data_IF_415090791867
#
_entry.id   IF_415090791867
#
_cell.length_a   1.000
_cell.length_b   1.000
_cell.length_c   1.000
_cell.angle_alpha   90.00
_cell.angle_beta   90.00
_cell.angle_gamma   90.00
#
_symmetry.space_group_name_H-M   'P 1'
#
loop_
_entity.id
_entity.type
_entity.pdbx_description
1 polymer ?
#
# COMPACT_ATOMS: atom_id res chain seq x y z
N UNK A 1 -16.40 33.43 43.06
CA UNK A 1 -15.92 32.84 41.54
C UNK A 1 -14.98 32.21 41.43
N UNK A 2 -15.68 30.68 41.24
CA UNK A 2 -14.79 29.31 41.38
C UNK A 2 -14.13 29.58 39.83
N UNK A 3 -12.45 29.37 39.88
CA UNK A 3 -11.59 30.04 38.84
C UNK A 3 -12.13 28.17 38.33
N UNK A 4 -12.48 28.18 37.11
CA UNK A 4 -12.77 26.58 36.06
C UNK A 4 -11.91 27.04 34.94
N UNK A 5 -10.42 27.02 35.83
CA UNK A 5 -9.44 26.57 34.22
C UNK A 5 -9.41 24.92 34.00
N UNK A 6 -9.18 24.94 32.72
CA UNK A 6 -9.79 23.76 32.01
C UNK A 6 -8.92 22.86 32.49
N UNK A 7 -8.82 21.71 32.43
CA UNK A 7 -8.02 20.47 32.64
C UNK A 7 -7.05 20.43 31.73
N UNK A 8 -5.61 20.62 32.10
CA UNK A 8 -4.73 20.69 31.11
C UNK A 8 -4.47 19.84 29.79
N UNK A 9 -4.90 18.44 29.95
CA UNK A 9 -5.35 17.33 29.51
C UNK A 9 -6.26 17.58 28.11
N UNK A 10 -7.47 18.20 28.85
CA UNK A 10 -8.34 18.84 27.88
C UNK A 10 -7.93 19.66 27.21
N UNK A 11 -7.30 20.89 27.49
CA UNK A 11 -6.32 21.48 26.52
C UNK A 11 -5.28 21.19 25.40
N UNK A 12 -4.55 20.40 25.90
CA UNK A 12 -3.97 19.75 24.68
C UNK A 12 -4.40 18.96 24.10
N UNK A 13 -5.37 18.50 24.06
CA UNK A 13 -6.15 17.46 23.19
C UNK A 13 -6.85 18.60 21.95
N UNK A 14 -7.53 19.83 22.32
CA UNK A 14 -7.89 20.96 21.40
C UNK A 14 -7.04 21.48 20.78
N UNK A 15 -5.27 21.68 21.39
CA UNK A 15 -4.18 22.26 20.60
C UNK A 15 -3.74 21.10 19.37
N UNK A 16 -3.73 19.75 19.90
CA UNK A 16 -4.04 18.76 19.09
C UNK A 16 -4.36 18.65 18.04
N UNK A 17 -5.40 18.99 17.99
CA UNK A 17 -7.05 19.14 16.62
C UNK A 17 -6.68 20.51 16.14
N UNK A 18 -6.42 21.50 16.43
CA UNK A 18 -5.98 23.09 16.02
C UNK A 18 -4.06 22.40 15.42
N UNK A 19 -3.64 22.30 15.98
CA UNK A 19 -2.13 21.89 14.79
C UNK A 19 -2.51 21.05 13.83
N UNK A 20 -3.31 20.01 14.21
CA UNK A 20 -3.73 19.26 12.75
C UNK A 20 -4.61 19.89 11.77
N UNK A 21 -5.44 20.86 11.96
CA UNK A 21 -6.40 21.70 10.97
C UNK A 21 -5.51 22.47 9.53
N UNK A 22 -4.41 22.88 9.68
CA UNK A 22 -3.31 23.03 8.30
C UNK A 22 -3.37 21.83 7.47
N UNK A 23 -3.20 21.07 7.97
CA UNK A 23 -2.75 19.76 7.04
C UNK A 23 -4.53 18.80 6.95
N UNK A 24 -5.41 19.40 7.73
CA UNK A 24 -6.67 19.20 7.30
C UNK A 24 -7.25 19.88 5.58
N UNK A 25 -6.96 20.70 6.02
CA UNK A 25 -7.13 21.83 4.93
C UNK A 25 -6.71 21.59 3.45
N UNK A 26 -5.13 21.14 3.82
CA UNK A 26 -4.34 21.00 2.82
C UNK A 26 -4.95 19.51 1.54
N UNK A 27 -5.45 18.81 2.72
CA UNK A 27 -5.62 17.17 2.05
C UNK A 27 -7.02 17.08 1.88
N UNK A 28 -7.98 18.27 2.23
CA UNK A 28 -8.89 17.77 1.95
C UNK A 28 -9.71 17.90 0.44
N UNK A 29 -10.35 16.76 -0.03
CA UNK A 29 -10.65 16.22 -1.09
C UNK A 29 -9.36 15.35 -1.79
N UNK A 30 -8.30 15.11 -1.60
CA UNK A 30 -7.30 14.38 -1.60
C UNK A 30 -7.39 12.69 -1.94
N UNK A 31 -7.16 12.28 -2.61
CA UNK A 31 -7.17 10.74 -2.53
C UNK A 31 -5.45 10.19 -2.07
N UNK A 32 -5.88 9.43 -1.02
CA UNK A 32 -4.87 8.73 -0.59
C UNK A 32 -4.62 7.00 -0.56
N UNK A 33 -3.95 6.46 -1.80
CA UNK A 33 -3.75 5.05 -1.78
C UNK A 33 -3.18 4.39 -0.19
N UNK A 34 -3.56 3.24 0.06
CA UNK A 34 -2.46 3.01 1.32
C UNK A 34 -2.15 1.02 1.05
N UNK A 35 -1.09 0.48 0.99
CA UNK A 35 -1.14 -0.47 0.93
C UNK A 35 -0.87 -1.03 2.36
N UNK A 36 -1.35 -1.71 2.84
CA UNK A 36 -1.63 -2.28 3.65
C UNK A 36 -1.28 -4.08 3.92
N UNK A 37 0.09 -4.63 4.46
CA UNK A 37 0.01 -5.86 4.58
C UNK A 37 1.46 -6.28 5.64
N UNK A 38 2.05 -7.06 5.79
CA UNK A 38 3.14 -7.81 6.17
C UNK A 38 2.49 -7.92 7.93
N UNK A 39 3.80 -8.19 8.64
CA UNK A 39 3.06 -8.62 9.94
C UNK A 39 2.16 -7.69 10.57
N UNK A 40 2.38 -6.45 10.05
CA UNK A 40 0.88 -5.82 10.65
C UNK A 40 -0.56 -6.76 10.67
N UNK A 41 -0.87 -6.83 9.80
CA UNK A 41 -2.06 -8.07 9.34
C UNK A 41 -2.37 -9.33 10.63
N UNK A 42 -1.23 -9.63 11.19
CA UNK A 42 -1.47 -10.39 12.01
C UNK A 42 -1.82 -10.37 13.38
N UNK A 43 -1.85 -9.11 13.68
CA UNK A 43 -1.85 -8.38 14.83
C UNK A 43 -3.45 -7.14 14.74
N UNK A 44 -4.38 -7.39 15.98
CA UNK A 44 -5.80 -7.34 15.84
C UNK A 44 -5.62 -5.78 16.73
N UNK A 45 -4.35 -5.53 17.12
CA UNK A 45 -4.35 -4.10 17.98
C UNK A 45 -3.83 -3.61 16.86
N UNK A 46 -3.02 -3.53 16.03
CA UNK A 46 -2.41 -3.24 15.09
C UNK A 46 -3.45 -2.92 14.06
N UNK A 47 -4.19 -3.68 13.40
CA UNK A 47 -5.41 -3.83 12.45
C UNK A 47 -6.66 -2.91 12.49
N UNK A 48 -7.23 -2.87 14.60
CA UNK A 48 -7.68 -1.95 14.46
C UNK A 48 -7.58 -0.49 14.74
N UNK A 49 -6.06 -0.37 15.19
CA UNK A 49 -5.61 1.14 14.98
C UNK A 49 -5.41 1.67 13.48
N UNK A 50 -5.17 0.70 12.45
CA UNK A 50 -5.00 0.59 11.08
C UNK A 50 -6.78 1.08 10.30
N UNK A 51 -7.58 0.36 10.84
CA UNK A 51 -8.92 0.70 11.07
C UNK A 51 -9.65 2.28 11.11
N UNK A 52 -9.21 2.39 12.38
CA UNK A 52 -9.77 3.94 12.54
C UNK A 52 -9.08 4.26 12.00
N UNK A 53 -7.57 4.71 12.21
CA UNK A 53 -6.87 5.67 11.15
C UNK A 53 -7.28 6.13 9.63
N UNK A 54 -7.48 4.86 9.01
CA UNK A 54 -8.60 4.98 7.50
C UNK A 54 -9.72 5.41 8.17
N UNK A 55 -10.56 5.81 8.65
CA UNK A 55 -12.03 6.24 9.05
C UNK A 55 -11.61 7.64 9.52
N UNK A 56 -10.51 8.12 10.29
CA UNK A 56 -10.52 9.35 10.53
C UNK A 56 -9.76 9.74 9.28
N UNK A 57 -9.25 9.32 8.46
CA UNK A 57 -8.71 10.10 7.15
C UNK A 57 -9.91 10.28 6.42
N UNK A 58 -10.79 9.62 6.25
CA UNK A 58 -12.27 9.65 5.42
C UNK A 58 -13.43 10.82 6.26
N UNK A 59 -12.90 10.80 7.56
CA UNK A 59 -13.99 11.65 8.42
C UNK A 59 -13.25 13.16 7.91
N UNK A 60 -11.81 13.24 7.81
CA UNK A 60 -11.58 14.91 7.48
C UNK A 60 -11.10 15.13 6.42
N UNK A 61 -12.20 14.47 5.53
CA UNK A 61 -12.46 14.64 3.85
C UNK A 61 -11.36 14.28 3.14
N UNK A 62 -10.40 13.43 3.54
CA UNK A 62 -9.53 12.85 2.85
C UNK A 62 -10.32 11.62 1.86
N UNK A 63 -10.62 10.93 0.49
CA UNK A 63 -10.68 10.07 0.38
C UNK A 63 -9.51 8.26 0.55
N UNK A 64 -9.68 7.81 1.28
CA UNK A 64 -8.56 6.78 1.27
C UNK A 64 -9.19 5.33 0.46
N UNK A 65 -8.54 5.17 0.14
CA UNK A 65 -8.50 3.56 -1.19
C UNK A 65 -7.28 2.49 -0.10
N UNK A 66 -8.05 1.55 0.08
CA UNK A 66 -6.95 0.67 0.80
C UNK A 66 -6.81 -0.33 -0.06
N UNK A 67 -5.48 -0.91 -0.46
CA UNK A 67 -5.11 -2.02 -1.27
C UNK A 67 -4.49 -2.99 0.04
N UNK A 68 -4.85 -4.04 -0.05
CA UNK A 68 -3.97 -5.24 0.74
C UNK A 68 -3.08 -6.09 0.51
N UNK A 69 -1.96 -6.85 1.25
CA UNK A 69 -1.70 -7.67 0.94
C UNK A 69 -2.15 -8.91 1.79
N UNK A 70 -1.35 -10.33 1.66
CA UNK A 70 -1.77 -11.28 2.32
C UNK A 70 -0.87 -12.60 2.39
N UNK A 71 0.22 -12.64 2.05
CA UNK A 71 1.38 -13.58 1.50
C UNK A 71 1.46 -14.86 2.55
N UNK A 72 1.35 -14.33 3.85
CA UNK A 72 1.19 -15.70 5.21
C UNK A 72 -0.14 -16.25 5.31
N UNK A 73 -1.18 -15.31 5.11
CA UNK A 73 -2.74 -16.16 5.24
C UNK A 73 -2.47 -16.89 3.80
N UNK A 74 -1.88 -16.35 2.71
CA UNK A 74 -1.95 -17.17 1.51
C UNK A 74 -1.42 -18.53 1.69
N UNK A 75 0.07 -18.82 2.08
CA UNK A 75 1.09 -19.57 3.12
C UNK A 75 0.20 -20.69 3.98
N UNK A 76 -0.31 -20.46 4.81
CA UNK A 76 -1.72 -21.12 5.93
C UNK A 76 -2.18 -21.70 5.35
N UNK A 77 -2.69 -21.26 4.00
CA UNK A 77 -4.01 -21.94 3.29
C UNK A 77 -3.71 -22.90 2.37
N UNK A 78 -2.45 -22.71 1.59
CA UNK A 78 -1.97 -23.39 1.00
C UNK A 78 -1.56 -25.28 1.59
N UNK A 79 -0.40 -24.65 3.25
CA UNK A 79 -0.20 -25.37 3.60
C UNK A 79 -1.38 -26.29 4.04
N UNK A 80 -2.27 -25.90 4.67
CA UNK A 80 -3.36 -26.67 5.39
C UNK A 80 -4.25 -27.31 4.22
N UNK A 81 -4.11 -26.97 2.77
CA UNK A 81 -4.74 -28.11 1.85
C UNK A 81 -4.06 -29.07 1.45
N UNK A 82 -2.54 -28.93 1.96
CA UNK A 82 -1.88 -30.03 0.98
C UNK A 82 -1.04 -29.46 -0.48
N UNK A 83 -1.49 -27.94 -1.12
CA UNK A 83 -0.59 -27.68 -1.34
C UNK A 83 0.44 -27.09 -1.41
N UNK A 84 1.90 -27.74 -2.08
CA UNK A 84 3.12 -26.86 -2.06
C UNK A 84 3.43 -25.35 -2.60
N UNK A 85 4.49 -24.34 -1.92
CA UNK A 85 4.49 -23.16 -2.36
C UNK A 85 5.78 -22.82 -2.67
N UNK A 86 6.40 -22.48 -3.31
CA UNK A 86 7.80 -21.77 -4.04
C UNK A 86 7.72 -20.20 -4.39
N UNK A 87 9.06 -20.04 -3.50
CA UNK A 87 9.32 -18.31 -3.82
C UNK A 87 10.63 -18.27 -4.87
N UNK A 88 10.41 -17.10 -5.83
CA UNK A 88 11.24 -16.92 -6.49
C UNK A 88 11.21 -15.17 -6.59
N UNK A 89 12.57 -15.07 -6.08
CA UNK A 89 13.11 -13.31 -6.04
C UNK A 89 12.09 -12.56 -4.42
N UNK A 90 11.56 -13.08 -4.06
CA UNK A 90 10.15 -13.27 -3.03
C UNK A 90 8.66 -12.60 -3.54
N UNK A 91 8.76 -13.17 -5.35
CA UNK A 91 7.54 -13.47 -5.52
C UNK A 91 7.12 -15.14 -5.45
N UNK A 92 5.84 -15.53 -4.99
CA UNK A 92 5.39 -16.65 -5.15
C UNK A 92 4.89 -17.49 -6.36
N UNK A 93 5.63 -18.52 -6.68
CA UNK A 93 5.47 -19.33 -7.82
C UNK A 93 4.20 -19.77 -8.19
N UNK A 94 3.09 -19.16 -8.73
CA UNK A 94 1.62 -19.40 -8.90
C UNK A 94 0.59 -20.54 -9.65
N UNK A 95 0.87 -21.59 -9.26
CA UNK A 95 0.02 -22.60 -10.30
C UNK A 95 -1.37 -22.30 -10.29
N UNK A 96 -2.04 -22.97 -11.31
CA UNK A 96 -3.70 -22.72 -11.68
C UNK A 96 -4.35 -22.53 -9.83
N UNK A 97 -4.13 -23.75 -9.55
CA UNK A 97 -4.67 -24.13 -8.29
C UNK A 97 -3.97 -22.86 -7.40
N UNK A 98 -3.22 -23.06 -7.44
CA UNK A 98 -2.46 -21.61 -6.03
C UNK A 98 -3.30 -19.89 -6.23
N UNK A 99 -3.03 -19.93 -7.84
CA UNK A 99 -4.10 -18.48 -8.02
C UNK A 99 -5.47 -18.46 -7.18
N UNK A 100 -6.35 -19.83 -7.57
CA UNK A 100 -7.82 -19.93 -7.19
C UNK A 100 -7.59 -19.72 -6.00
N UNK A 101 -6.95 -20.55 -4.93
CA UNK A 101 -6.53 -20.40 -3.47
C UNK A 101 -5.99 -19.19 -3.13
N UNK A 102 -5.47 -18.69 -3.83
CA UNK A 102 -5.00 -17.01 -3.58
C UNK A 102 -6.17 -15.93 -3.46
N UNK A 103 -7.05 -16.36 -4.38
CA UNK A 103 -8.19 -15.48 -4.76
C UNK A 103 -9.30 -15.63 -3.37
N UNK A 104 -9.10 -16.60 -3.45
CA UNK A 104 -10.28 -16.97 -2.36
C UNK A 104 -9.72 -16.50 -0.91
N UNK A 105 -8.35 -16.70 -0.55
CA UNK A 105 -7.89 -15.91 0.62
C UNK A 105 -7.79 -14.61 0.18
N UNK A 106 -7.20 -13.50 -0.69
CA UNK A 106 -7.30 -12.29 -0.85
C UNK A 106 -8.71 -11.84 -0.76
N UNK A 107 -9.60 -12.17 -1.77
CA UNK A 107 -10.75 -11.53 -1.88
C UNK A 107 -11.66 -12.06 -1.03
N UNK A 108 -11.68 -12.99 -0.26
CA UNK A 108 -13.49 -13.92 0.51
C UNK A 108 -12.56 -13.49 2.21
N UNK A 109 -11.53 -14.06 2.41
CA UNK A 109 -11.02 -14.07 3.98
C UNK A 109 -10.28 -12.45 4.26
N UNK A 110 -9.54 -12.14 3.93
CA UNK A 110 -8.80 -11.11 4.52
C UNK A 110 -9.41 -9.53 3.53
N UNK A 111 -9.98 -9.58 3.01
CA UNK A 111 -11.03 -8.43 2.17
C UNK A 111 -11.63 -8.14 2.86
N UNK A 112 -12.67 -9.25 3.09
CA UNK A 112 -14.16 -9.23 3.83
C UNK A 112 -13.57 -8.30 5.56
N UNK A 113 -12.43 -9.29 6.14
CA UNK A 113 -12.40 -9.16 6.88
C UNK A 113 -11.67 -7.36 7.60
N UNK A 114 -11.00 -6.39 6.49
CA UNK A 114 -10.65 -5.59 6.48
C UNK A 114 -12.20 -4.06 6.50
N UNK A 115 -13.12 -4.95 5.46
CA UNK A 115 -14.13 -3.88 5.61
C UNK A 115 -14.76 -4.60 6.74
N UNK A 116 -14.67 -5.44 7.56
CA UNK A 116 -15.54 -5.26 9.21
C UNK A 116 -14.65 -4.54 10.32
N UNK A 117 -13.54 -4.71 10.21
CA UNK A 117 -12.44 -3.90 11.37
C UNK A 117 -13.00 -2.13 10.58
N UNK A 118 -13.26 -1.69 9.35
CA UNK A 118 -13.32 -0.36 9.30
C UNK A 118 -14.81 0.09 9.60
N UNK A 119 -15.95 -1.11 9.30
CA UNK A 119 -16.89 -1.34 9.98
C UNK A 119 -17.32 -0.81 11.27
N UNK A 120 -16.35 -1.62 12.25
CA UNK A 120 -16.55 -1.53 12.99
C UNK A 120 -15.95 -0.14 14.15
N UNK A 121 -14.82 0.45 13.67
CA UNK A 121 -14.58 1.41 13.42
C UNK A 121 -15.59 2.90 12.97
N UNK A 122 -16.60 2.41 12.39
CA UNK A 122 -17.45 3.58 12.15
C UNK A 122 -17.27 4.22 10.65
N UNK A 123 -17.14 3.38 9.82
CA UNK A 123 -16.54 3.35 8.66
C UNK A 123 -17.25 2.64 7.50
N UNK A 124 -18.19 3.31 6.28
CA UNK A 124 -18.59 2.35 5.55
C UNK A 124 -17.40 2.23 4.17
N UNK A 125 -17.28 0.99 4.05
CA UNK A 125 -15.84 0.16 3.52
C UNK A 125 -17.02 -0.87 2.25
N UNK A 126 -16.44 -1.19 0.85
CA UNK A 126 -16.61 -1.91 0.30
C UNK A 126 -15.53 -2.86 -0.07
N UNK A 127 -15.59 -4.21 -0.35
CA UNK A 127 -14.26 -4.81 -0.71
C UNK A 127 -14.07 -5.61 -2.08
N UNK A 128 -13.57 -4.96 -2.77
CA UNK A 128 -13.61 -5.71 -4.16
C UNK A 128 -12.42 -6.23 -4.96
N UNK A 129 -12.05 -6.79 -6.28
CA UNK A 129 -10.97 -7.37 -6.51
C UNK A 129 -10.56 -6.65 -7.79
N UNK A 130 -9.53 -6.41 -8.48
CA UNK A 130 -9.41 -6.00 -9.76
C UNK A 130 -10.18 -6.14 -10.70
N UNK A 131 -10.94 -8.29 -10.58
CA UNK A 131 -12.10 -8.80 -11.50
C UNK A 131 -13.14 -8.17 -11.20
N UNK A 132 -13.72 -7.17 -10.22
CA UNK A 132 -15.11 -7.02 -10.19
C UNK A 132 -15.24 -5.60 -11.24
N UNK A 133 -16.09 -5.76 -12.19
CA UNK A 133 -16.62 -4.56 -12.91
C UNK A 133 -14.90 -4.62 -13.70
N UNK A 134 -13.46 -5.19 -14.01
CA UNK A 134 -12.33 -5.69 -14.89
C UNK A 134 -12.02 -4.69 -15.02
N UNK A 135 -11.80 -4.07 -13.55
CA UNK A 135 -11.26 -2.57 -13.52
C UNK A 135 -9.86 -2.95 -13.53
N UNK A 136 -8.80 -3.79 -12.94
CA UNK A 136 -7.29 -4.52 -13.16
C UNK A 136 -7.26 -5.13 -14.19
N UNK A 137 -6.69 -4.94 -15.73
CA UNK A 137 -6.45 -5.88 -16.44
C UNK A 137 -4.88 -5.89 -16.39
N UNK A 138 -4.71 -7.50 -16.65
CA UNK A 138 -3.40 -7.86 -15.65
C UNK A 138 -2.88 -8.86 -17.24
N UNK A 139 -1.59 -8.97 -16.87
CA UNK A 139 -0.69 -9.58 -18.26
C UNK A 139 -0.09 -10.39 -17.35
N UNK A 140 0.55 -11.46 -17.80
CA UNK A 140 1.69 -12.58 -17.11
C UNK A 140 3.01 -11.96 -16.72
N UNK A 141 3.20 -12.09 -15.64
CA UNK A 141 4.88 -11.13 -15.04
C UNK A 141 5.56 -11.68 -15.58
N UNK A 142 6.94 -11.17 -16.84
CA UNK A 142 7.66 -12.15 -17.33
C UNK A 142 9.31 -11.04 -16.41
N UNK A 143 10.15 -12.46 -16.25
CA UNK A 143 11.04 -11.85 -15.40
C UNK A 143 11.94 -12.87 -16.36
N UNK A 144 13.62 -11.97 -16.71
CA UNK A 144 14.39 -12.76 -16.97
C UNK A 144 15.78 -12.83 -15.97
N UNK A 145 16.56 -13.76 -15.60
CA UNK A 145 17.46 -13.66 -15.12
C UNK A 145 18.67 -14.32 -16.35
N UNK A 146 19.49 -13.30 -15.94
CA UNK A 146 21.02 -13.32 -16.34
C UNK A 146 21.57 -14.15 -16.14
N UNK A 147 22.09 -15.44 -16.44
CA UNK A 147 23.09 -16.18 -15.87
C UNK A 147 24.43 -15.31 -16.12
N UNK A 148 25.25 -15.53 -14.67
CA UNK A 148 26.41 -14.89 -14.72
C UNK A 148 27.65 -15.12 -15.48
N UNK A 149 27.41 -16.35 -15.63
CA UNK A 149 28.66 -16.97 -15.91
C UNK A 149 28.70 -17.01 -17.55
N UNK A 150 27.17 -17.34 -18.28
CA UNK A 150 26.78 -18.11 -19.60
C UNK A 150 26.36 -16.32 -20.59
N UNK A 151 26.17 -15.78 -19.76
CA UNK A 151 25.00 -14.45 -20.73
C UNK A 151 24.20 -14.72 -20.93
N UNK A 152 23.68 -15.86 -20.52
CA UNK A 152 22.03 -16.31 -21.25
C UNK A 152 21.18 -15.89 -20.21
N UNK A 153 20.26 -15.58 -21.24
CA UNK A 153 18.86 -15.03 -20.37
C UNK A 153 18.41 -16.34 -20.59
N UNK A 154 17.53 -16.16 -18.89
CA UNK A 154 16.56 -17.30 -18.98
C UNK A 154 15.43 -16.54 -18.53
N UNK A 155 14.35 -17.21 -19.07
CA UNK A 155 13.00 -16.56 -18.94
C UNK A 155 12.32 -18.14 -17.62
N UNK A 156 11.99 -16.70 -16.43
CA UNK A 156 11.90 -17.76 -15.32
C UNK A 156 10.11 -17.58 -15.10
N UNK A 157 9.16 -18.85 -15.57
CA UNK A 157 7.56 -18.86 -15.49
C UNK A 157 7.05 -18.88 -13.82
N UNK A 158 6.91 -17.81 -13.83
CA UNK A 158 6.36 -17.70 -12.26
C UNK A 158 5.00 -18.06 -12.14
N UNK A 159 3.98 -18.85 -13.31
CA UNK A 159 2.73 -19.32 -13.75
C UNK A 159 1.30 -17.90 -13.46
N UNK A 160 1.08 -17.87 -12.44
CA UNK A 160 -0.18 -16.91 -12.64
C UNK A 160 -0.18 -15.66 -12.11
N UNK A 161 1.30 -15.35 -11.50
CA UNK A 161 1.99 -13.76 -11.38
C UNK A 161 1.33 -13.32 -12.25
N UNK A 162 0.82 -12.27 -12.16
CA UNK A 162 -0.09 -10.83 -13.07
C UNK A 162 0.92 -9.24 -12.48
N UNK A 163 1.25 -8.73 -13.31
CA UNK A 163 1.56 -7.10 -13.63
C UNK A 163 0.23 -6.67 -13.91
N UNK A 164 0.06 -5.08 -13.27
CA UNK A 164 -1.22 -4.63 -13.63
C UNK A 164 -0.86 -3.79 -14.91
N UNK A 165 -1.62 -3.98 -16.43
CA UNK A 165 -1.32 -4.00 -17.86
C UNK A 165 -2.74 -2.86 -17.70
N UNK A 166 -3.67 -2.25 -17.30
CA UNK A 166 -4.67 -0.78 -17.22
C UNK A 166 -5.15 -1.35 -15.74
N UNK A 167 -5.58 0.30 -15.16
CA UNK A 167 -6.29 -0.04 -14.35
C UNK A 167 -7.33 1.21 -14.81
N UNK A 168 -8.54 0.77 -14.14
CA UNK A 168 -10.42 1.58 -14.92
C UNK A 168 -10.50 2.58 -13.09
N UNK A 169 -9.66 3.73 -13.33
CA UNK A 169 -10.44 4.66 -11.78
C UNK A 169 -11.87 4.38 -11.99
N UNK A 170 -12.48 4.75 -12.86
CA UNK A 170 -14.47 4.82 -12.48
C UNK A 170 -15.05 3.72 -11.53
N UNK A 171 -14.77 2.33 -11.37
CA UNK A 171 -15.29 2.19 -10.23
C UNK A 171 -14.31 2.48 -8.94
N UNK A 172 -13.14 2.28 -8.86
CA UNK A 172 -12.91 3.09 -7.88
C UNK A 172 -13.68 4.53 -6.93
N UNK A 173 -13.80 5.26 -8.24
CA UNK A 173 -14.09 6.78 -8.40
C UNK A 173 -16.01 6.50 -7.79
N UNK A 174 -16.66 6.01 -8.31
CA UNK A 174 -18.01 5.63 -8.06
C UNK A 174 -17.97 5.03 -6.81
N UNK A 175 -17.38 4.26 -6.07
CA UNK A 175 -17.12 3.99 -4.73
C UNK A 175 -17.10 4.89 -3.77
N UNK A 176 -15.99 5.76 -4.26
CA UNK A 176 -15.58 7.36 -3.34
C UNK A 176 -16.71 7.81 -3.25
N UNK A 177 -17.49 8.18 -4.65
CA UNK A 177 -17.96 9.14 -4.51
C UNK A 177 -19.63 8.84 -3.74
N UNK A 178 -19.92 7.65 -3.78
CA UNK A 178 -20.85 7.03 -2.63
C UNK A 178 -20.53 6.82 -0.92
N UNK A 179 -19.74 7.44 -0.62
CA UNK A 179 -19.04 7.68 0.43
C UNK A 179 -18.27 6.70 1.16
N UNK A 180 -18.11 5.29 0.30
CA UNK A 180 -17.40 4.43 0.91
C UNK A 180 -16.03 4.41 0.46
N UNK A 181 -15.58 3.56 1.61
CA UNK A 181 -13.93 3.59 1.09
C UNK A 181 -13.78 2.05 0.49
N UNK A 182 -13.32 2.15 -0.72
CA UNK A 182 -12.52 1.03 -1.14
C UNK A 182 -11.49 0.19 -0.65
N UNK A 183 -11.62 -1.53 -0.53
CA UNK A 183 -10.73 -2.37 -0.14
C UNK A 183 -10.24 -3.38 -1.20
N UNK A 184 -9.16 -3.17 -1.57
CA UNK A 184 -8.84 -3.75 -3.17
C UNK A 184 -7.81 -5.03 -3.13
N UNK A 185 -8.62 -6.38 -3.25
CA UNK A 185 -7.58 -7.39 -3.09
C UNK A 185 -7.00 -7.74 -4.37
N UNK A 186 -5.47 -7.31 -4.34
CA UNK A 186 -4.09 -7.80 -5.69
C UNK A 186 -4.36 -8.71 -6.19
N UNK A 187 -5.68 -8.94 -6.77
CA UNK A 187 -6.42 -9.86 -8.08
C UNK A 187 -6.34 -9.22 -9.46
N UNK A 188 -6.17 -9.57 -10.23
CA UNK A 188 -6.30 -9.34 -11.80
C UNK A 188 -7.19 -10.23 -12.76
N UNK A 189 -7.32 -9.78 -13.49
CA UNK A 189 -7.83 -10.17 -14.94
C UNK A 189 -7.22 -10.39 -16.03
N UNK A 190 -6.76 -11.20 -17.07
CA UNK A 190 -6.01 -11.52 -18.03
C UNK A 190 -7.23 -11.33 -18.92
N UNK A 191 -6.84 -10.64 -20.09
CA UNK A 191 -7.49 -10.52 -21.63
C UNK A 191 -8.03 -11.76 -21.95
N UNK A 192 -7.64 -12.92 -21.62
CA UNK A 192 -8.51 -14.21 -21.50
C UNK A 192 -9.24 -14.82 -20.52
N UNK A 193 -9.42 -14.11 -19.25
CA UNK A 193 -10.02 -14.06 -18.15
C UNK A 193 -9.38 -15.02 -17.22
N UNK A 194 -8.15 -15.37 -17.34
CA UNK A 194 -7.41 -15.75 -16.50
C UNK A 194 -7.33 -14.93 -15.21
N UNK A 195 -7.41 -15.70 -13.97
CA UNK A 195 -6.94 -14.87 -12.57
C UNK A 195 -5.50 -14.45 -12.72
N UNK A 196 -4.85 -13.34 -11.96
CA UNK A 196 -3.68 -13.31 -11.77
C UNK A 196 -3.58 -12.82 -10.40
N UNK A 197 -2.85 -13.15 -9.54
CA UNK A 197 -2.19 -12.95 -8.34
C UNK A 197 -0.93 -11.70 -8.82
N UNK A 198 -1.15 -10.55 -7.96
CA UNK A 198 -0.47 -9.30 -7.76
C UNK A 198 0.35 -9.37 -6.94
N UNK A 199 1.59 -8.71 -6.67
CA UNK A 199 2.05 -8.20 -6.09
C UNK A 199 1.44 -6.83 -5.10
N UNK A 200 1.04 -7.19 -4.14
CA UNK A 200 0.42 -5.67 -3.51
C UNK A 200 1.27 -4.15 -3.04
N UNK A 201 2.25 -4.43 -3.31
CA UNK A 201 3.19 -2.88 -3.60
C UNK A 201 2.61 -2.42 -4.91
N UNK A 202 2.85 -3.15 -5.84
CA UNK A 202 2.63 -3.03 -7.33
C UNK A 202 1.19 -2.64 -7.68
N UNK A 203 -0.03 -3.51 -7.39
CA UNK A 203 -1.21 -3.13 -7.20
C UNK A 203 -1.67 -1.63 -6.85
N UNK A 204 -1.03 -1.46 -5.76
CA UNK A 204 -1.20 -0.11 -4.88
C UNK A 204 -0.38 0.50 -5.68
N UNK A 205 0.45 0.91 -6.33
CA UNK A 205 1.32 1.77 -7.03
C UNK A 205 0.33 2.19 -8.51
N UNK A 206 0.14 0.84 -8.74
CA UNK A 206 -1.01 0.86 -9.87
C UNK A 206 -1.99 1.76 -10.10
N UNK A 207 -2.64 1.45 -8.73
CA UNK A 207 -4.12 2.05 -8.31
C UNK A 207 -3.95 3.84 -8.30
N UNK A 208 -3.06 3.96 -7.45
CA UNK A 208 -2.29 4.93 -7.28
C UNK A 208 -2.11 6.01 -8.34
N UNK A 209 -1.48 5.43 -9.08
CA UNK A 209 -1.21 6.26 -10.62
C UNK A 209 -1.90 6.42 -11.09
N UNK A 210 -3.28 5.60 -11.61
CA UNK A 210 -4.75 5.56 -12.23
C UNK A 210 -5.46 6.82 -11.50
N UNK A 211 -5.43 6.75 -10.21
CA UNK A 211 -6.36 7.60 -9.53
C UNK A 211 -5.60 9.40 -9.06
N UNK A 212 -4.55 9.12 -9.86
CA UNK A 212 -3.31 10.66 -9.33
C UNK A 212 -3.85 10.98 -7.91
N UNK A 213 -3.18 10.02 -6.89
CA UNK A 213 -3.47 9.99 -5.66
C UNK A 213 -2.26 11.16 -4.89
N UNK A 214 -2.85 11.93 -4.40
CA UNK A 214 -1.83 12.85 -3.35
C UNK A 214 -0.82 12.30 -2.72
N UNK A 215 -0.92 10.62 -2.30
CA UNK A 215 -0.50 9.84 -1.76
C UNK A 215 -0.59 8.52 -1.94
N UNK A 216 0.77 7.64 -1.95
CA UNK A 216 0.38 6.50 -1.51
C UNK A 216 1.79 6.05 -0.24
N UNK A 217 0.80 5.26 0.41
CA UNK A 217 1.26 4.97 1.55
C UNK A 217 1.54 3.26 1.50
N UNK A 218 3.41 3.10 1.48
CA UNK A 218 3.32 1.74 1.72
C UNK A 218 3.24 1.38 3.36
N UNK A 219 2.76 0.30 3.95
CA UNK A 219 3.33 0.46 5.43
C UNK A 219 3.98 -1.06 5.28
N UNK A 220 5.04 -1.18 6.04
CA UNK A 220 5.67 -2.49 5.93
C UNK A 220 6.47 -2.58 7.00
N UNK A 221 7.66 -3.57 7.26
CA UNK A 221 7.76 -3.80 8.56
C UNK A 221 8.98 -3.30 8.89
N UNK A 222 9.68 -2.19 8.07
CA UNK A 222 10.80 -1.33 8.57
C UNK A 222 10.18 -0.24 8.79
N UNK A 223 11.39 0.89 9.23
CA UNK A 223 10.83 2.41 9.60
C UNK A 223 11.08 3.11 8.11
N UNK A 224 11.48 2.76 7.43
CA UNK A 224 11.74 3.39 6.15
C UNK A 224 13.33 2.91 5.19
N UNK A 225 13.63 3.92 4.34
CA UNK A 225 15.15 3.56 4.11
C UNK A 225 16.36 3.95 4.97
N UNK A 226 17.18 3.54 5.57
CA UNK A 226 17.87 3.98 6.48
C UNK A 226 19.41 3.67 5.66
N UNK A 227 20.31 5.05 6.18
CA UNK A 227 21.21 5.15 5.66
C UNK A 227 22.84 4.13 5.70
N UNK A 228 23.63 4.28 5.76
CA UNK A 228 24.77 2.88 6.18
C UNK A 228 24.57 3.54 7.81
N UNK A 229 24.28 4.28 8.82
CA UNK A 229 24.57 4.34 10.16
C UNK A 229 23.59 3.81 10.71
N UNK A 230 22.39 3.30 9.91
CA UNK A 230 21.28 3.06 10.53
C UNK A 230 19.96 3.96 10.68
N UNK A 231 20.18 5.41 10.30
CA UNK A 231 19.61 6.24 10.34
C UNK A 231 18.77 6.75 9.30
N UNK A 232 17.23 7.04 9.51
CA UNK A 232 16.49 7.02 8.60
C UNK A 232 16.47 8.12 7.74
N UNK A 233 16.39 8.23 6.05
CA UNK A 233 16.48 8.96 5.57
C UNK A 233 15.08 9.16 5.26
N UNK A 234 14.50 10.46 5.37
CA UNK A 234 13.22 11.21 5.32
C UNK A 234 12.76 11.51 3.93
N UNK A 235 13.51 11.89 3.39
CA UNK A 235 13.26 12.48 1.99
C UNK A 235 14.43 12.22 0.86
N UNK A 236 13.64 11.54 -0.21
CA UNK A 236 14.41 11.00 -0.92
C UNK A 236 14.13 11.31 -3.00
N UNK A 237 14.84 11.74 -3.64
CA UNK A 237 14.08 11.37 -4.51
C UNK A 237 14.54 10.20 -5.58
N UNK A 238 14.06 10.03 -6.89
CA UNK A 238 14.32 9.09 -7.69
C UNK A 238 15.91 8.48 -8.29
N UNK A 239 16.57 9.81 -8.38
CA UNK A 239 18.37 10.04 -8.53
C UNK A 239 18.70 9.35 -7.00
N UNK A 240 18.39 10.26 -6.61
CA UNK A 240 18.92 9.78 -4.75
C UNK A 240 18.71 8.09 -4.19
N UNK A 241 17.40 7.49 -4.83
CA UNK A 241 17.04 6.58 -4.61
C UNK A 241 18.24 5.41 -5.54
N UNK A 242 18.27 5.61 -6.69
CA UNK A 242 19.35 4.88 -7.75
C UNK A 242 20.68 5.06 -7.32
N UNK A 243 21.18 6.06 -7.02
CA UNK A 243 22.61 5.54 -6.31
C UNK A 243 22.72 5.42 -5.40
N UNK A 244 21.82 5.15 -3.96
CA UNK A 244 21.80 4.13 -2.98
C UNK A 244 22.12 2.82 -3.35
N UNK A 245 20.92 2.48 -4.22
CA UNK A 245 20.95 1.17 -4.58
C UNK A 245 22.37 1.00 -5.62
N UNK A 246 23.09 1.45 -6.26
CA UNK A 246 24.41 1.67 -6.85
C UNK A 246 25.50 1.38 -5.94
N UNK A 247 25.48 1.99 -4.79
CA UNK A 247 26.53 2.20 -3.17
C UNK A 247 26.02 0.46 -2.64
N UNK A 248 25.05 -0.11 -2.42
CA UNK A 248 24.79 -0.95 -1.96
C UNK A 248 24.02 -0.34 -0.72
N UNK A 249 23.79 0.40 -0.48
CA UNK A 249 22.77 1.38 0.65
C UNK A 249 21.72 0.66 1.79
N UNK A 250 20.98 0.61 0.01
CA UNK A 250 19.73 -0.11 -0.11
C UNK A 250 19.47 -1.44 -1.02
N UNK A 251 18.97 -2.24 -0.74
CA UNK A 251 19.47 -4.36 -0.52
C UNK A 251 17.85 -4.84 -0.45
N UNK A 252 18.11 -6.09 -1.02
CA UNK A 252 16.87 -6.91 -1.01
C UNK A 252 15.33 -6.36 -1.35
N UNK A 253 14.61 -6.64 -0.10
CA UNK A 253 13.53 -6.30 -0.25
C UNK A 253 12.44 -4.88 -0.35
N UNK A 254 14.12 -3.62 -0.09
CA UNK A 254 13.84 -2.58 -0.06
C UNK A 254 13.40 -1.84 -1.63
N UNK A 255 14.21 -2.73 -2.49
CA UNK A 255 14.65 -2.01 -3.67
C UNK A 255 12.97 -2.46 -4.42
N UNK A 256 12.34 -3.33 -4.67
CA UNK A 256 11.05 -3.46 -5.28
C UNK A 256 10.14 -2.37 -4.49
N UNK A 257 10.33 -1.92 -3.25
CA UNK A 257 8.95 -0.95 -2.73
C UNK A 257 9.67 -0.09 -3.42
N UNK A 258 10.65 0.46 -3.23
CA UNK A 258 11.25 1.95 -4.01
C UNK A 258 11.31 1.95 -5.28
N UNK A 259 11.10 0.63 -6.08
CA UNK A 259 10.51 0.91 -7.80
C UNK A 259 9.73 1.76 -7.69
N UNK A 260 8.47 0.90 -7.02
CA UNK A 260 6.93 1.20 -6.85
C UNK A 260 6.67 2.47 -6.28
N UNK A 261 7.60 3.23 -5.45
CA UNK A 261 7.36 4.42 -5.30
C UNK A 261 8.36 5.77 -6.67
N UNK A 262 8.47 5.17 -6.80
CA UNK A 262 9.54 5.99 -8.21
C UNK A 262 8.71 5.94 -9.18
N UNK A 263 7.91 4.53 -9.63
CA UNK A 263 7.14 4.49 -10.62
C UNK A 263 6.19 5.10 -10.61
N UNK A 264 5.27 5.36 -9.42
CA UNK A 264 3.99 5.45 -9.15
C UNK A 264 4.10 7.68 -9.31
N UNK A 265 5.59 8.18 -8.48
CA UNK A 265 5.70 9.26 -8.56
C UNK A 265 5.99 9.82 -9.96
N UNK A 266 6.32 9.34 -10.91
CA UNK A 266 6.72 9.76 -12.28
C UNK A 266 5.57 9.66 -12.76
N UNK A 267 4.70 8.14 -12.66
CA UNK A 267 3.36 8.75 -13.00
C UNK A 267 2.11 9.24 -12.77
N UNK A 268 2.48 10.52 -11.67
CA UNK A 268 1.84 11.34 -11.77
C UNK A 268 0.74 11.34 -10.22
N UNK A 269 1.07 10.18 -9.25
CA UNK A 269 1.50 10.48 -8.18
C UNK A 269 2.10 11.79 -6.93
N UNK A 270 1.84 12.49 -6.65
CA UNK A 270 2.30 14.01 -5.89
C UNK A 270 3.20 13.34 -4.90
N UNK A 271 3.44 12.15 -3.94
CA UNK A 271 4.72 11.79 -3.39
C UNK A 271 4.19 10.19 -3.01
N UNK A 272 5.49 9.28 -2.79
CA UNK A 272 4.78 8.04 -2.01
C UNK A 272 5.62 7.81 -0.63
N UNK A 273 5.30 7.23 0.18
CA UNK A 273 5.98 7.23 1.52
C UNK A 273 6.21 5.68 1.84
N UNK A 274 7.34 5.86 2.45
CA UNK A 274 7.65 3.94 3.22
C UNK A 274 7.06 4.10 4.67
N UNK A 275 6.54 3.53 5.20
CA UNK A 275 5.95 3.43 6.74
C UNK A 275 5.86 2.20 7.45
N UNK A 276 6.65 2.16 8.60
CA UNK A 276 6.81 1.36 9.58
C UNK A 276 4.93 1.19 9.77
N UNK A 277 4.82 0.17 9.30
CA UNK A 277 2.83 -0.08 9.69
C UNK A 277 2.76 -0.94 11.42
N UNK A 278 3.94 -1.41 11.86
CA UNK A 278 4.02 -1.61 13.26
C UNK A 278 4.08 -0.33 14.25
N UNK A 279 4.28 0.66 14.14
CA UNK A 279 3.91 1.97 14.86
C UNK A 279 2.54 2.63 14.60
N UNK A 280 1.49 2.44 16.08
CA UNK A 280 0.27 2.60 16.48
C UNK A 280 0.15 4.12 15.63
N UNK A 281 -1.47 4.12 14.68
CA UNK A 281 -1.05 5.55 14.19
C UNK A 281 -0.01 5.98 13.53
N UNK A 282 1.20 5.34 12.52
CA UNK A 282 2.17 5.97 11.96
C UNK A 282 1.40 6.87 10.91
N UNK A 283 0.61 6.33 9.87
CA UNK A 283 -0.42 7.53 8.92
C UNK A 283 -0.33 8.86 9.52
N UNK A 284 -1.02 8.81 10.51
CA UNK A 284 -1.60 10.23 11.05
C UNK A 284 -0.26 10.56 11.77
N UNK A 285 1.05 10.26 11.88
CA UNK A 285 2.35 10.79 12.55
C UNK A 285 2.34 11.20 11.70
N UNK A 286 2.75 10.56 10.27
CA UNK A 286 3.05 11.32 8.84
C UNK A 286 2.56 12.40 8.10
N UNK A 287 0.92 12.30 8.26
CA UNK A 287 0.13 12.97 7.34
C UNK A 287 -0.30 14.68 8.70
N UNK A 288 0.00 14.34 9.82
CA UNK A 288 -0.78 15.42 10.25
C UNK A 288 0.50 15.93 11.37
N UNK A 289 1.69 15.81 11.28
CA UNK A 289 2.86 16.14 11.94
C UNK A 289 4.31 16.88 10.79
N UNK A 290 4.63 17.80 11.63
CA UNK A 290 6.13 18.82 10.57
C UNK A 290 7.49 17.70 10.21
N UNK A 291 7.47 16.58 11.05
CA UNK A 291 8.32 15.60 10.94
C UNK A 291 8.24 14.12 9.93
N UNK A 292 7.01 14.39 10.01
CA UNK A 292 6.57 12.98 9.41
C UNK A 292 7.25 11.78 10.05
N UNK A 293 6.75 10.50 9.92
CA UNK A 293 7.44 8.94 10.52
C UNK A 293 8.25 7.88 9.47
N UNK A 294 8.45 8.27 8.33
CA UNK A 294 8.86 7.64 7.40
C UNK A 294 9.75 8.12 6.38
N UNK A 295 9.95 7.15 5.16
CA UNK A 295 10.24 7.74 3.88
C UNK A 295 9.47 8.29 3.20
N UNK A 296 9.92 9.45 2.60
CA UNK A 296 8.96 10.44 1.27
C UNK A 296 10.06 10.25 0.06
N UNK A 297 9.25 9.76 -0.80
CA UNK A 297 9.48 9.76 -2.09
C UNK A 297 8.97 10.71 -2.77
N UNK A 298 9.09 11.91 -3.79
CA UNK A 298 8.86 12.68 -4.31
C UNK A 298 9.79 13.11 -5.67
N UNK A 299 9.39 13.84 -6.92
CA UNK A 299 10.05 14.37 -7.54
C UNK A 299 10.27 15.50 -7.47
N UNK A 300 11.81 16.25 -7.08
CA UNK A 300 11.74 17.56 -6.74
C UNK A 300 11.34 18.83 -8.07
N UNK A 301 11.74 17.77 -9.44
CA UNK A 301 11.29 18.91 -10.61
C UNK A 301 9.46 19.34 -10.28
N UNK A 302 8.59 19.02 -9.65
CA UNK A 302 7.24 19.30 -9.00
C UNK A 302 7.18 20.49 -8.31
N UNK A 303 8.24 20.96 -7.74
CA UNK A 303 8.05 22.09 -6.71
C UNK A 303 8.33 23.33 -7.07
N UNK A 304 8.21 23.52 -8.41
CA UNK A 304 8.09 24.93 -8.82
C UNK A 304 6.77 25.32 -9.49
N UNK A 305 5.70 25.49 -8.76
CA UNK A 305 4.47 26.89 -8.88
C UNK A 305 3.74 27.06 -7.80
#
# INVERSE_FOLDING_TARGET
MTDHAPDPAMLAKAETLTDALPYMQRYAGATFVVKYGGHAMGDATLAKNFAQDIVLLKAVGINPVVVHGGGPQIGAMLERVGVESEFVDGLRVTTKETAEIAEMVLSGAINKELVSWIGQAGGSAIGISGKDGGFVKATKLRRTERDPDSNIERIIDLGYVGEPKKVDRGVVDKISAAGMIPVIAPIGVGEDGATYNINADTMAGAVASALRASRLFLLTDVPGVLDKNGELLTDLDPVKIQDLVDEGTISGGMIPKLETCVKAVEEGVDAAVVLDGRIPHAMLLEIFTSKGAGTLVKDDFQSVE
#
